data_IF_019823321946
#
_entry.id   IF_019823321946
#
_cell.length_a   1.000
_cell.length_b   1.000
_cell.length_c   1.000
_cell.angle_alpha   90.00
_cell.angle_beta   90.00
_cell.angle_gamma   90.00
#
_symmetry.space_group_name_H-M   'P 1'
#
loop_
_entity.id
_entity.type
_entity.pdbx_description
1 polymer ?
#
# COMPACT_ATOMS: atom_id res chain seq x y z
N UNK A 1 -2.32 8.47 -4.37
CA UNK A 1 -2.78 6.89 -5.35
C UNK A 1 -3.27 5.93 -4.77
N UNK A 2 -3.50 5.23 -5.14
CA UNK A 2 -4.68 4.16 -5.26
C UNK A 2 -4.11 2.99 -5.79
N UNK A 3 -3.62 1.80 -5.07
CA UNK A 3 -2.84 1.17 -5.70
C UNK A 3 -3.69 -0.18 -6.15
N UNK A 4 -4.97 -0.66 -5.57
CA UNK A 4 -5.34 -1.51 -5.58
C UNK A 4 -6.91 -1.24 -4.93
N UNK A 5 -8.28 -1.75 -6.13
CA UNK A 5 -9.08 -1.35 -5.72
C UNK A 5 -10.24 -2.60 -6.11
N UNK A 6 -10.99 -3.16 -5.24
CA UNK A 6 -11.92 -4.22 -6.06
C UNK A 6 -12.09 -5.28 -4.21
N UNK A 7 -12.38 -6.51 -5.04
CA UNK A 7 -12.96 -7.59 -4.21
C UNK A 7 -11.48 -8.73 -4.43
N UNK A 8 -10.91 -9.49 -3.64
CA UNK A 8 -9.89 -10.35 -3.77
C UNK A 8 -10.21 -11.50 -2.65
N UNK A 9 -10.53 -12.52 -3.44
CA UNK A 9 -10.46 -14.02 -2.66
C UNK A 9 -9.69 -14.34 -1.16
N UNK A 10 -10.12 -14.85 -0.66
CA UNK A 10 -9.23 -15.26 0.45
C UNK A 10 -7.58 -15.81 -0.31
N UNK A 11 -6.33 -15.11 0.66
CA UNK A 11 -5.28 -16.02 -0.45
C UNK A 11 -3.94 -14.55 0.42
N UNK A 12 -2.73 -14.71 0.01
CA UNK A 12 -1.84 -14.00 -0.07
C UNK A 12 -1.23 -13.36 -1.12
N UNK A 13 -1.44 -11.66 -1.12
CA UNK A 13 -1.44 -11.16 -2.67
C UNK A 13 -0.09 -9.97 -2.34
N UNK A 14 0.71 -10.21 -3.25
CA UNK A 14 1.44 -8.91 -3.51
C UNK A 14 1.20 -7.45 -4.36
N UNK A 15 1.60 -6.32 -3.93
CA UNK A 15 1.04 -5.29 -4.91
C UNK A 15 2.06 -4.18 -5.07
N UNK A 16 2.52 -3.82 -5.84
CA UNK A 16 3.98 -3.18 -6.04
C UNK A 16 3.36 -1.92 -6.31
N UNK A 17 4.09 -0.91 -5.78
CA UNK A 17 3.59 0.63 -5.51
C UNK A 17 5.46 1.17 -6.08
N UNK A 18 5.13 1.61 -7.28
CA UNK A 18 6.38 2.59 -7.57
C UNK A 18 6.01 3.92 -7.34
N UNK A 19 7.64 4.31 -6.28
CA UNK A 19 7.67 5.11 -5.77
C UNK A 19 8.91 5.88 -6.55
N UNK A 20 9.16 5.74 -7.78
CA UNK A 20 10.18 6.33 -8.69
C UNK A 20 9.93 7.89 -8.73
N UNK A 21 9.38 8.80 -9.46
CA UNK A 21 8.64 9.88 -9.17
C UNK A 21 8.19 10.43 -7.88
N UNK A 22 8.69 9.25 -6.61
CA UNK A 22 7.98 10.42 -5.42
C UNK A 22 9.48 10.47 -4.79
N UNK A 23 9.12 11.86 -3.68
CA UNK A 23 10.49 12.47 -2.78
C UNK A 23 10.45 11.71 -1.83
N UNK A 24 12.03 11.58 -1.45
CA UNK A 24 12.39 10.87 -0.50
C UNK A 24 11.45 11.28 0.85
N UNK A 25 11.49 10.09 1.86
CA UNK A 25 10.73 10.49 3.26
C UNK A 25 9.83 9.74 3.44
N UNK A 26 9.02 10.12 4.60
CA UNK A 26 8.05 8.41 5.15
C UNK A 26 6.33 8.42 4.64
N UNK A 27 6.21 7.30 3.71
CA UNK A 27 5.51 7.14 3.67
C UNK A 27 3.95 6.53 4.05
N UNK A 28 2.24 6.30 4.04
CA UNK A 28 1.86 5.40 5.02
C UNK A 28 1.37 4.61 4.23
N UNK A 29 0.90 3.51 3.72
CA UNK A 29 0.22 2.73 3.27
C UNK A 29 -0.82 2.03 4.11
N UNK A 30 -2.26 2.45 3.28
CA UNK A 30 -3.60 2.23 4.53
C UNK A 30 -4.33 1.18 3.35
N UNK A 31 -4.61 -0.27 3.94
CA UNK A 31 -5.18 -1.26 3.38
C UNK A 31 -6.55 -1.28 3.89
N UNK A 32 -7.84 -1.57 3.75
CA UNK A 32 -8.98 -1.24 3.87
C UNK A 32 -9.72 -2.37 3.28
N UNK A 33 -9.98 -3.90 4.15
CA UNK A 33 -10.77 -4.63 3.80
C UNK A 33 -11.59 -5.34 4.83
N UNK A 34 -12.78 -5.60 4.68
CA UNK A 34 -13.45 -6.64 6.01
C UNK A 34 -13.91 -6.18 6.84
N UNK A 35 -13.96 -4.84 6.80
CA UNK A 35 -13.95 -3.67 8.40
C UNK A 35 -12.77 -3.73 8.69
N UNK A 36 -11.68 -4.25 8.67
CA UNK A 36 -10.16 -4.48 9.34
C UNK A 36 -9.45 -3.07 8.51
N UNK A 37 -8.82 -1.92 9.39
CA UNK A 37 -7.91 -1.94 8.46
C UNK A 37 -6.33 -1.66 8.95
N UNK A 38 -5.75 -1.93 7.53
CA UNK A 38 -4.23 -1.97 8.11
C UNK A 38 -3.31 -0.84 7.59
N UNK A 39 -2.44 -0.32 8.47
CA UNK A 39 -1.43 0.86 8.14
C UNK A 39 -0.20 0.35 8.53
N UNK A 40 0.76 0.60 7.16
CA UNK A 40 2.48 0.19 7.69
C UNK A 40 2.93 1.46 7.30
N UNK A 41 4.03 1.45 7.44
CA UNK A 41 4.87 2.77 7.72
C UNK A 41 6.22 2.48 6.89
N UNK A 42 6.31 2.97 5.74
CA UNK A 42 7.63 2.82 4.70
C UNK A 42 8.12 4.11 4.50
N UNK A 43 9.45 3.90 4.18
CA UNK A 43 10.79 5.02 4.10
C UNK A 43 10.82 4.74 2.89
N UNK A 44 10.99 6.11 2.21
CA UNK A 44 11.39 5.89 0.81
C UNK A 44 12.37 6.89 0.92
N UNK A 45 13.76 6.00 0.57
CA UNK A 45 15.20 6.41 0.71
C UNK A 45 15.44 6.37 -1.19
N UNK A 46 16.20 7.18 -1.58
CA UNK A 46 16.52 7.33 -3.32
C UNK A 46 18.27 6.94 -2.76
#
# INVERSE_FOLDING_TARGET
STLFEGRKEAGTYSINWDASGQANGIYIAVMKAGGITRTEKMMMVK
#
